data_IF_357048027621
#
_entry.id   IF_357048027621
#
_cell.length_a   1.000
_cell.length_b   1.000
_cell.length_c   1.000
_cell.angle_alpha   90.00
_cell.angle_beta   90.00
_cell.angle_gamma   90.00
#
_symmetry.space_group_name_H-M   'P 1'
#
loop_
_entity.id
_entity.type
_entity.pdbx_description
1 polymer ?
#
# COMPACT_ATOMS: atom_id res chain seq x y z
N UNK A 1 -14.89 0.39 -10.72
CA UNK A 1 -13.93 0.58 -9.76
C UNK A 1 -14.23 -0.09 -8.81
N UNK A 2 -13.60 -0.77 -7.56
CA UNK A 2 -14.22 -1.15 -6.18
C UNK A 2 -13.58 0.50 -5.56
N UNK A 3 -14.27 0.64 -4.93
CA UNK A 3 -14.31 1.78 -3.95
C UNK A 3 -13.85 1.22 -2.87
N UNK A 4 -12.78 1.75 -2.43
CA UNK A 4 -12.36 1.07 -0.81
C UNK A 4 -12.76 1.93 0.36
N UNK A 5 -12.67 1.52 1.77
CA UNK A 5 -12.78 2.62 2.95
C UNK A 5 -11.13 3.02 3.39
N UNK A 6 -11.53 4.10 3.66
CA UNK A 6 -10.32 4.32 4.28
C UNK A 6 -9.46 3.44 5.20
N UNK A 7 -10.07 2.99 6.19
CA UNK A 7 -9.74 2.04 6.50
C UNK A 7 -9.46 0.71 6.29
N UNK A 8 -9.86 0.48 4.81
CA UNK A 8 -9.04 -1.13 4.22
C UNK A 8 -8.13 -0.17 3.83
N UNK A 9 -7.87 0.87 2.88
CA UNK A 9 -6.57 1.29 2.26
C UNK A 9 -5.71 1.50 3.79
N UNK A 10 -5.57 2.06 4.66
CA UNK A 10 -5.24 1.86 5.46
C UNK A 10 -4.31 0.61 5.87
N UNK A 11 -5.50 -0.38 6.41
CA UNK A 11 -5.19 -1.84 6.55
C UNK A 11 -3.96 -2.48 5.77
N UNK A 12 -4.38 -2.40 4.26
CA UNK A 12 -3.50 -2.53 3.14
C UNK A 12 -2.28 -1.82 2.95
N UNK A 13 -1.92 -0.97 3.21
CA UNK A 13 -0.85 -0.15 3.38
C UNK A 13 0.23 -0.60 4.65
N UNK A 14 -0.43 -0.38 5.84
CA UNK A 14 0.66 -1.54 7.01
C UNK A 14 1.01 -2.18 6.53
N UNK A 15 0.12 -3.68 5.91
CA UNK A 15 0.63 -4.81 6.02
C UNK A 15 1.61 -5.10 4.50
N UNK A 16 1.61 -3.63 3.63
CA UNK A 16 2.43 -3.73 2.55
C UNK A 16 3.95 -2.74 2.85
N UNK A 17 3.69 -2.20 4.50
CA UNK A 17 4.72 -1.62 5.02
C UNK A 17 5.65 -3.10 5.80
N UNK A 18 4.87 -4.07 6.37
CA UNK A 18 5.32 -4.99 7.26
C UNK A 18 6.15 -5.90 6.20
N UNK A 19 5.81 -5.65 4.51
CA UNK A 19 6.47 -7.09 4.00
C UNK A 19 5.71 -8.32 4.40
N UNK A 20 4.83 -8.34 4.74
CA UNK A 20 3.72 -9.69 4.98
C UNK A 20 2.46 -10.20 3.97
N UNK A 21 3.16 -9.66 2.92
CA UNK A 21 2.44 -10.16 1.94
C UNK A 21 2.66 -10.71 0.56
N UNK A 22 2.94 -12.28 0.71
CA UNK A 22 3.69 -12.79 -0.69
C UNK A 22 2.57 -12.08 -1.99
N UNK A 23 2.77 -11.82 -2.60
CA UNK A 23 1.84 -11.36 -3.61
C UNK A 23 1.32 -12.31 -4.60
N UNK A 24 1.09 -13.58 -4.32
CA UNK A 24 0.66 -14.72 -5.18
C UNK A 24 -1.15 -14.50 -4.74
N UNK A 25 -0.70 -14.17 -3.57
CA UNK A 25 -2.98 -13.79 -3.03
C UNK A 25 -3.32 -13.07 -3.60
N UNK A 26 -2.97 -11.72 -3.93
CA UNK A 26 -3.49 -10.50 -4.78
C UNK A 26 -4.76 -10.09 -4.27
N UNK A 27 -4.86 -9.45 -3.23
CA UNK A 27 -6.36 -9.05 -2.65
C UNK A 27 -6.54 -8.03 -3.74
N UNK A 28 -7.67 -7.60 -4.10
CA UNK A 28 -8.45 -6.62 -5.03
C UNK A 28 -7.49 -5.31 -4.48
N UNK A 29 -7.34 -4.85 -3.32
CA UNK A 29 -7.00 -3.90 -2.48
C UNK A 29 -5.38 -3.24 -3.23
N UNK A 30 -4.71 -4.44 -3.44
CA UNK A 30 -3.46 -4.14 -3.73
C UNK A 30 -3.08 -3.74 -5.00
N UNK A 31 -3.89 -4.05 -6.34
CA UNK A 31 -4.03 -3.81 -7.45
C UNK A 31 -4.62 -2.21 -7.39
N UNK A 32 -5.70 -1.91 -6.59
CA UNK A 32 -5.83 -0.80 -6.09
C UNK A 32 -5.00 0.21 -5.93
N UNK A 33 -4.26 0.29 -5.48
CA UNK A 33 -3.18 0.95 -4.33
C UNK A 33 -1.89 1.12 -5.15
N UNK A 34 -1.58 -0.04 -6.46
CA UNK A 34 -0.88 0.05 -7.38
C UNK A 34 -1.36 0.42 -8.60
N UNK A 35 -2.31 0.70 -8.83
CA UNK A 35 -2.88 1.91 -9.88
C UNK A 35 -2.53 2.82 -9.60
N UNK A 36 -3.13 3.65 -8.21
CA UNK A 36 -3.14 4.62 -7.37
C UNK A 36 -1.46 5.23 -7.43
N UNK A 37 -0.10 4.17 -7.17
CA UNK A 37 1.13 4.67 -7.72
C UNK A 37 1.59 4.83 -6.16
N UNK A 38 1.11 4.22 -4.86
CA UNK A 38 1.01 3.71 -3.59
C UNK A 38 1.61 3.20 -3.31
N UNK A 39 2.06 1.55 -4.24
CA UNK A 39 2.78 0.57 -3.94
C UNK A 39 3.41 0.42 -5.12
N UNK A 40 4.03 -0.66 -5.04
CA UNK A 40 4.38 -1.80 -6.64
C UNK A 40 5.51 -3.16 -5.92
N UNK A 41 5.51 -3.78 -6.76
CA UNK A 41 5.98 -5.21 -6.34
C UNK A 41 7.52 -5.05 -6.68
N UNK A 42 8.24 -5.81 -5.83
CA UNK A 42 9.71 -5.75 -6.12
C UNK A 42 10.15 -7.54 -5.90
N UNK A 43 10.76 -7.84 -6.72
CA UNK A 43 11.65 -9.15 -6.91
C UNK A 43 12.29 -9.65 -6.04
N UNK A 44 12.03 -9.94 -4.38
CA UNK A 44 12.83 -10.92 -3.75
C UNK A 44 13.73 -11.92 -4.48
N UNK A 45 15.19 -11.34 -4.67
CA UNK A 45 16.12 -12.32 -4.88
C UNK A 45 16.57 -13.09 -3.75
N UNK A 46 16.31 -14.49 -4.19
CA UNK A 46 16.84 -15.37 -3.16
C UNK A 46 18.40 -15.84 -3.21
N UNK A 47 18.95 -15.76 -1.75
CA UNK A 47 20.31 -16.06 -1.85
C UNK A 47 20.81 -17.45 -1.45
N UNK A 48 20.97 -17.74 -2.59
CA UNK A 48 21.97 -19.25 -3.12
C UNK A 48 21.56 -20.28 -2.98
N UNK A 49 21.32 -21.07 -3.51
CA UNK A 49 20.70 -22.39 -2.95
C UNK A 49 21.43 -23.32 -1.83
N UNK A 50 21.23 -22.72 -0.51
CA UNK A 50 21.30 -23.24 0.74
C UNK A 50 20.09 -24.55 1.25
N UNK A 51 19.69 -25.46 1.33
CA UNK A 51 18.89 -26.55 1.95
C UNK A 51 18.01 -25.93 2.53
N UNK A 52 16.74 -25.65 2.26
CA UNK A 52 15.48 -24.82 2.28
C UNK A 52 15.45 -23.56 1.50
N UNK A 53 15.54 -23.44 -0.04
CA UNK A 53 15.32 -22.75 -1.13
C UNK A 53 13.77 -22.35 -1.23
N UNK A 54 13.80 -21.07 -1.34
CA UNK A 54 12.13 -20.68 -1.50
C UNK A 54 12.17 -20.08 -2.60
N UNK A 55 11.27 -20.80 -3.89
CA UNK A 55 11.43 -19.90 -5.13
C UNK A 55 11.37 -18.04 -4.82
N UNK A 56 12.17 -17.53 -6.11
CA UNK A 56 11.81 -15.78 -5.46
C UNK A 56 10.54 -15.46 -5.65
N UNK A 57 10.03 -14.41 -4.85
CA UNK A 57 8.65 -14.24 -4.52
C UNK A 57 8.50 -12.42 -4.81
N UNK A 58 7.35 -12.16 -5.64
CA UNK A 58 7.07 -11.02 -5.68
C UNK A 58 6.65 -10.39 -4.17
N UNK A 59 7.55 -9.26 -3.75
CA UNK A 59 7.08 -8.83 -2.16
C UNK A 59 5.72 -7.08 -2.45
N UNK A 60 5.31 -7.19 -1.79
CA UNK A 60 4.66 -5.47 -1.74
C UNK A 60 5.10 -4.73 -0.92
N UNK A 61 5.74 -3.47 -1.81
CA UNK A 61 6.36 -2.92 -0.98
C UNK A 61 5.82 -1.11 -1.33
N UNK A 62 6.12 -0.39 -0.49
CA UNK A 62 5.56 1.13 -0.80
C UNK A 62 6.20 2.18 -1.31
N UNK A 63 5.83 3.04 -2.19
CA UNK A 63 6.54 3.84 -2.84
C UNK A 63 6.91 5.07 -1.74
N UNK A 64 7.51 6.14 -2.33
CA UNK A 64 7.61 7.16 -1.74
C UNK A 64 6.39 8.12 -1.15
N UNK A 65 5.22 7.86 -2.07
CA UNK A 65 3.85 8.34 -2.12
C UNK A 65 3.09 7.38 -1.23
N UNK A 66 3.63 6.48 -1.52
CA UNK A 66 2.61 5.30 -0.47
C UNK A 66 3.21 5.59 1.33
N UNK A 67 4.21 6.17 1.57
CA UNK A 67 4.48 6.11 2.98
C UNK A 67 4.15 7.39 3.49
N UNK A 68 4.07 8.79 3.18
CA UNK A 68 3.29 10.00 2.50
C UNK A 68 2.04 10.14 2.79
N UNK A 69 1.10 9.13 1.97
CA UNK A 69 0.12 8.92 2.21
C UNK A 69 -0.77 7.68 3.37
N UNK A 70 0.04 6.92 3.65
CA UNK A 70 0.17 5.93 4.91
C UNK A 70 0.63 6.87 5.83
N UNK A 71 1.21 7.22 6.19
CA UNK A 71 1.34 8.34 7.76
C UNK A 71 0.21 9.71 7.76
N UNK A 72 -0.16 10.02 6.89
CA UNK A 72 -1.23 10.96 6.65
C UNK A 72 -2.62 10.63 7.27
N UNK A 73 -2.74 8.94 6.73
CA UNK A 73 -3.94 8.13 7.61
C UNK A 73 -3.58 7.72 8.64
N UNK A 74 -3.04 7.31 9.13
CA UNK A 74 -2.06 6.78 10.63
C UNK A 74 -2.41 8.20 11.56
N UNK A 75 -2.20 9.33 10.96
CA UNK A 75 -2.29 10.94 11.28
C UNK A 75 -4.34 11.04 11.79
N UNK A 76 -4.61 10.52 10.68
CA UNK A 76 -6.03 10.83 10.89
C UNK A 76 -6.87 9.85 11.78
N UNK A 77 -6.73 8.32 11.79
CA UNK A 77 -6.71 7.31 12.71
C UNK A 77 -6.67 7.53 14.14
N UNK A 78 -5.71 8.70 14.09
CA UNK A 78 -5.46 9.42 15.67
C UNK A 78 -6.67 10.37 15.80
N UNK A 79 -7.52 10.82 15.63
CA UNK A 79 -8.12 12.35 15.18
C UNK A 79 -9.34 11.68 15.43
N UNK A 80 -10.54 12.48 16.38
CA UNK A 80 -11.60 12.21 17.22
C UNK A 80 -12.95 11.83 16.07
N UNK A 81 -12.53 12.23 15.30
CA UNK A 81 -13.83 12.22 13.79
C UNK A 81 -13.70 10.89 13.25
N UNK A 82 -11.97 10.01 13.37
CA UNK A 82 -12.00 8.65 12.56
C UNK A 82 -13.17 7.88 12.83
N UNK A 83 -13.87 7.39 13.41
CA UNK A 83 -15.20 6.57 13.72
C UNK A 83 -15.96 7.06 12.32
N UNK A 84 -16.25 7.79 12.19
CA UNK A 84 -17.02 8.49 10.95
C UNK A 84 -16.22 8.25 10.05
N UNK A 85 -14.64 8.40 9.83
CA UNK A 85 -14.29 9.23 8.54
C UNK A 85 -13.63 7.66 7.89
N UNK A 86 -13.27 6.65 8.94
CA UNK A 86 -12.70 4.94 8.56
C UNK A 86 -13.96 3.97 7.86
N UNK A 87 -14.97 4.79 7.48
CA UNK A 87 -16.27 4.01 6.60
C UNK A 87 -16.39 4.95 5.31
N UNK A 88 -15.92 5.76 5.20
CA UNK A 88 -16.07 6.71 4.20
C UNK A 88 -15.24 6.38 3.10
N UNK A 89 -15.66 6.43 1.82
CA UNK A 89 -15.04 6.04 0.46
C UNK A 89 -13.31 7.14 0.73
N UNK A 90 -12.40 5.68 0.15
CA UNK A 90 -11.38 6.99 0.18
C UNK A 90 -10.77 7.34 -0.88
N UNK A 91 -10.52 8.83 -0.33
CA UNK A 91 -10.05 9.52 -1.78
C UNK A 91 -8.74 9.67 -1.29
N UNK A 92 -7.48 9.71 -2.22
CA UNK A 92 -5.97 9.92 -2.70
C UNK A 92 -6.10 11.78 -2.55
N UNK A 93 -5.39 11.97 -1.33
CA UNK A 93 -4.94 13.79 -0.77
C UNK A 93 -4.35 14.19 -1.96
N UNK A 94 -4.95 15.30 -2.48
CA UNK A 94 -3.95 16.17 -3.40
C UNK A 94 -2.96 16.31 -3.44
N UNK A 95 -2.43 16.48 -2.37
CA UNK A 95 -0.80 16.53 -2.15
C UNK A 95 -0.01 15.52 -2.71
N UNK A 96 -0.77 14.42 -2.16
CA UNK A 96 -0.39 12.83 -2.85
C UNK A 96 -0.54 12.46 -4.29
N UNK A 97 -1.94 12.82 -4.41
CA UNK A 97 -1.85 12.92 -6.12
C UNK A 97 -0.91 14.13 -6.80
N UNK A 98 -0.46 15.45 -6.49
CA UNK A 98 0.66 15.97 -7.08
C UNK A 98 1.95 15.32 -7.22
N UNK A 99 2.42 14.61 -5.69
CA UNK A 99 3.47 13.56 -5.53
C UNK A 99 3.56 12.72 -6.80
N UNK A 100 2.38 12.39 -6.65
CA UNK A 100 2.40 10.97 -7.98
C UNK A 100 2.53 11.25 -9.03
N UNK A 101 2.24 12.70 -9.24
CA UNK A 101 2.30 13.01 -11.04
C UNK A 101 3.80 13.97 -11.16
N UNK A 102 4.32 13.89 -10.24
CA UNK A 102 5.28 14.39 -10.40
C UNK A 102 6.57 13.48 -10.27
N UNK A 103 6.47 12.40 -9.67
CA UNK A 103 7.64 10.75 -9.45
C UNK A 103 7.10 10.38 -11.32
N UNK A 104 6.56 11.01 -12.12
CA UNK A 104 6.40 9.95 -13.27
C UNK A 104 6.12 11.24 -14.66
N UNK A 105 6.96 12.10 -14.21
CA UNK A 105 7.64 12.73 -15.21
C UNK A 105 9.23 12.69 -15.32
#
# INVERSE_FOLDING_TARGET
MATYSNEAVLDALRRVQYRQVPWARRPGVFEYLRALGLMDTVRQKTVAPAPGFHAPVDIAVLTDNGRVEFTRLERDEKQPDWETRRIEDYALSEASAVSILESRL
#
